data_IF_806067182384
#
_entry.id   IF_806067182384
#
_cell.length_a   1.000
_cell.length_b   1.000
_cell.length_c   1.000
_cell.angle_alpha   90.00
_cell.angle_beta   90.00
_cell.angle_gamma   90.00
#
_symmetry.space_group_name_H-M   'P 1'
#
loop_
_entity.id
_entity.type
_entity.pdbx_description
1 polymer ?
#
# COMPACT_ATOMS: atom_id res chain seq x y z
N UNK A 1 38.55 10.58 57.84
CA UNK A 1 37.45 10.47 56.48
C UNK A 1 37.47 9.29 55.62
N UNK A 2 36.73 8.38 55.53
CA UNK A 2 34.90 8.18 55.97
C UNK A 2 34.75 8.76 54.87
N UNK A 3 34.32 8.27 53.60
CA UNK A 3 33.01 7.31 53.22
C UNK A 3 33.35 6.63 51.87
N UNK A 4 33.60 5.50 51.25
CA UNK A 4 32.42 4.73 51.11
C UNK A 4 31.67 4.97 49.97
N UNK A 5 31.92 3.74 49.59
CA UNK A 5 30.94 3.62 47.70
C UNK A 5 30.44 4.45 47.31
N UNK A 6 30.14 4.58 45.88
CA UNK A 6 29.40 3.88 44.90
C UNK A 6 29.94 3.84 43.27
N UNK A 7 29.36 2.53 43.08
CA UNK A 7 30.37 2.84 41.38
C UNK A 7 28.57 2.70 40.85
N UNK A 8 28.57 4.10 39.75
CA UNK A 8 27.24 3.55 39.09
C UNK A 8 27.44 3.10 37.81
N UNK A 9 27.14 2.03 37.74
CA UNK A 9 26.98 1.13 36.20
C UNK A 9 25.92 1.24 35.89
N UNK A 10 25.49 2.34 35.03
CA UNK A 10 24.00 2.21 34.71
C UNK A 10 24.37 1.33 33.32
N UNK A 11 23.73 -0.01 33.70
CA UNK A 11 23.35 -0.67 32.28
C UNK A 11 21.83 -0.42 31.77
N UNK A 12 22.27 0.56 30.70
CA UNK A 12 21.20 0.79 29.36
C UNK A 12 20.91 -0.65 29.08
N UNK A 13 20.26 -1.46 29.69
CA UNK A 13 19.18 -2.26 29.28
C UNK A 13 18.19 -1.62 28.03
N UNK A 14 19.11 -1.63 26.93
CA UNK A 14 18.40 -1.07 25.36
C UNK A 14 17.81 -2.37 25.05
N UNK A 15 16.37 -2.99 26.11
CA UNK A 15 15.72 -4.12 25.57
C UNK A 15 15.37 -3.37 23.96
N UNK A 16 15.47 -3.84 23.30
CA UNK A 16 14.53 -3.56 21.99
C UNK A 16 13.46 -3.63 21.77
N UNK A 17 12.79 -2.54 21.90
CA UNK A 17 11.62 -2.22 21.59
C UNK A 17 11.36 -2.05 20.33
N UNK A 18 11.01 -3.47 19.67
CA UNK A 18 10.12 -3.99 18.01
C UNK A 18 8.68 -2.72 18.90
N UNK A 19 9.48 -1.76 17.68
CA UNK A 19 8.37 -0.77 17.78
C UNK A 19 7.19 -1.77 16.31
N UNK A 20 5.77 -1.62 16.43
CA UNK A 20 5.06 -2.40 16.14
C UNK A 20 4.62 -1.26 15.20
N UNK A 21 5.24 -1.53 13.81
CA UNK A 21 4.92 -0.87 12.70
C UNK A 21 3.45 -0.89 12.25
N UNK A 22 3.11 0.32 12.17
CA UNK A 22 1.46 0.33 11.60
C UNK A 22 1.22 0.84 10.06
N UNK A 23 0.84 -0.18 9.45
CA UNK A 23 0.81 0.41 8.02
C UNK A 23 -0.30 0.88 7.42
N UNK A 24 -0.87 2.05 6.80
CA UNK A 24 -1.85 2.70 6.23
C UNK A 24 -1.92 1.71 4.40
N UNK A 25 -2.59 0.92 4.09
CA UNK A 25 -2.64 0.58 2.93
C UNK A 25 -4.28 1.10 1.94
N UNK A 26 -4.06 1.50 1.20
CA UNK A 26 -5.43 1.73 0.15
C UNK A 26 -5.09 0.66 -0.93
N UNK A 27 -6.49 -0.04 -1.24
CA UNK A 27 -5.95 -1.13 -2.43
C UNK A 27 -7.37 -0.67 -3.53
N UNK A 28 -6.49 0.02 -4.63
CA UNK A 28 -7.27 0.03 -5.94
C UNK A 28 -7.46 -1.12 -6.70
N UNK A 29 -8.40 -1.78 -6.68
CA UNK A 29 -8.18 -2.81 -8.04
C UNK A 29 -9.75 -3.31 -8.44
N UNK A 30 -9.75 -4.74 -8.72
CA UNK A 30 -10.81 -5.11 -9.17
C UNK A 30 -11.08 -6.81 -8.21
N UNK A 31 -11.43 -7.53 -8.85
CA UNK A 31 -11.74 -9.45 -8.62
C UNK A 31 -10.15 -9.40 -7.96
N UNK A 32 -9.19 -8.89 -8.82
CA UNK A 32 -8.06 -9.97 -8.04
C UNK A 32 -7.62 -9.38 -6.68
N UNK A 33 -7.96 -8.26 -6.54
CA UNK A 33 -7.84 -7.97 -5.13
C UNK A 33 -9.28 -8.07 -4.34
N UNK A 34 -10.29 -8.09 -4.51
CA UNK A 34 -11.05 -8.27 -3.63
C UNK A 34 -11.50 -10.25 -3.21
N UNK A 35 -10.91 -10.83 -4.12
CA UNK A 35 -11.45 -11.94 -4.13
C UNK A 35 -10.46 -12.69 -3.57
N UNK A 36 -10.94 -13.49 -2.22
CA UNK A 36 -10.17 -14.30 -1.43
C UNK A 36 -10.07 -13.34 -0.33
N UNK A 37 -10.22 -12.11 -0.33
CA UNK A 37 -10.14 -11.36 0.66
C UNK A 37 -8.63 -10.74 1.00
N UNK A 38 -7.98 -10.94 -0.07
CA UNK A 38 -6.66 -10.49 -0.31
C UNK A 38 -5.86 -9.63 0.54
N UNK A 39 -6.37 -7.94 0.66
CA UNK A 39 -6.14 -7.20 1.61
C UNK A 39 -6.30 -7.46 3.14
N UNK A 40 -7.28 -8.18 3.48
CA UNK A 40 -7.19 -9.18 4.78
C UNK A 40 -6.40 -9.98 4.72
N UNK A 41 -5.83 -10.72 4.05
CA UNK A 41 -4.82 -11.77 4.29
C UNK A 41 -3.50 -11.02 4.48
N UNK A 42 -3.52 -10.06 3.75
CA UNK A 42 -2.11 -9.20 3.85
C UNK A 42 -2.10 -8.37 5.25
N UNK A 43 -3.10 -8.14 5.91
CA UNK A 43 -2.81 -7.20 7.33
C UNK A 43 -2.94 -8.67 8.49
N UNK A 44 -3.27 -10.00 8.08
CA UNK A 44 -3.76 -11.04 8.95
C UNK A 44 -1.74 -11.45 9.31
N UNK A 45 -0.98 -11.45 7.90
CA UNK A 45 0.41 -11.84 7.73
C UNK A 45 0.94 -10.75 8.54
N UNK A 46 1.13 -9.50 7.85
CA UNK A 46 1.40 -8.58 8.98
C UNK A 46 1.51 -8.56 10.59
N UNK A 47 -0.09 -9.28 10.73
CA UNK A 47 0.10 -9.46 12.05
C UNK A 47 0.50 -10.52 12.77
N UNK A 48 0.79 -11.35 11.76
CA UNK A 48 1.76 -12.43 12.54
C UNK A 48 2.88 -12.52 12.51
N UNK A 49 3.09 -11.11 12.26
CA UNK A 49 4.88 -10.74 12.52
C UNK A 49 5.34 -9.73 13.76
N UNK A 50 3.90 -9.72 14.24
CA UNK A 50 3.87 -8.67 15.49
C UNK A 50 3.51 -7.47 14.75
N UNK A 51 3.57 -6.78 13.22
CA UNK A 51 3.14 -5.60 12.64
C UNK A 51 1.58 -5.23 12.24
N UNK A 52 1.25 -4.39 12.41
CA UNK A 52 -0.04 -4.23 12.02
C UNK A 52 -0.70 -3.61 10.71
N UNK A 53 -1.19 -3.70 9.57
CA UNK A 53 -1.98 -3.16 8.61
C UNK A 53 -3.38 -2.52 8.91
N UNK A 54 -4.04 -1.42 8.64
CA UNK A 54 -5.18 -1.10 8.37
C UNK A 54 -5.19 -0.41 7.06
N UNK A 55 -6.31 -1.11 6.22
CA UNK A 55 -6.43 -1.00 4.93
C UNK A 55 -7.89 -0.18 4.62
N UNK A 56 -7.84 0.38 3.73
CA UNK A 56 -9.13 0.35 2.95
C UNK A 56 -9.11 -0.28 1.74
N UNK A 57 -10.23 0.30 0.73
CA UNK A 57 -10.49 -0.69 -0.76
C UNK A 57 -10.91 -0.02 -1.61
N UNK A 58 -11.20 -0.15 -2.73
CA UNK A 58 -12.15 0.33 -3.85
C UNK A 58 -11.65 -0.73 -4.61
N UNK A 59 -12.84 -1.69 -5.02
CA UNK A 59 -12.05 -3.04 -5.53
C UNK A 59 -13.43 -3.71 -6.89
N UNK A 60 -14.50 -2.11 -7.61
CA UNK A 60 -14.90 -3.22 -8.18
C UNK A 60 -14.42 -4.25 -9.42
N UNK A 61 -16.21 -5.55 -9.49
CA UNK A 61 -15.26 -5.96 -10.18
C UNK A 61 -15.15 -5.72 -12.00
N UNK A 62 -13.60 -6.27 -12.69
CA UNK A 62 -13.26 -5.83 -13.71
C UNK A 62 -13.03 -4.42 -13.96
N UNK A 63 -12.84 -3.51 -12.97
CA UNK A 63 -12.23 -2.32 -13.07
C UNK A 63 -10.88 -2.21 -14.01
N UNK A 64 -10.46 -0.93 -13.99
CA UNK A 64 -8.75 -0.36 -14.86
C UNK A 64 -8.48 0.07 -13.85
N UNK A 65 -7.50 1.00 -13.86
CA UNK A 65 -6.72 2.16 -13.57
C UNK A 65 -7.51 2.89 -14.28
N UNK A 66 -7.65 3.06 -15.35
CA UNK A 66 -8.63 4.71 -16.02
C UNK A 66 -10.02 4.78 -15.52
N UNK A 67 -10.84 3.61 -15.07
CA UNK A 67 -11.85 3.57 -14.33
C UNK A 67 -11.77 4.32 -12.73
N UNK A 68 -10.88 4.20 -12.62
CA UNK A 68 -10.00 4.60 -10.98
C UNK A 68 -10.03 5.81 -10.97
N UNK A 69 -9.30 6.66 -12.27
CA UNK A 69 -8.64 7.97 -12.74
C UNK A 69 -9.96 8.83 -12.56
N UNK A 70 -11.29 8.47 -12.65
CA UNK A 70 -12.67 8.75 -12.51
C UNK A 70 -13.34 8.71 -11.64
N UNK A 71 -13.62 7.69 -11.27
CA UNK A 71 -14.26 7.29 -9.98
C UNK A 71 -13.89 7.84 -8.50
N UNK A 72 -15.37 8.30 -8.51
CA UNK A 72 -14.98 9.23 -6.96
C UNK A 72 -15.17 8.63 -5.65
N UNK A 73 -15.19 7.32 -5.59
CA UNK A 73 -14.79 7.05 -4.22
C UNK A 73 -13.52 6.84 -4.33
N UNK A 74 -12.44 6.00 -5.51
CA UNK A 74 -11.21 6.03 -5.38
C UNK A 74 -10.29 7.36 -5.38
N UNK A 75 -10.91 8.63 -5.68
CA UNK A 75 -10.26 9.67 -5.45
C UNK A 75 -10.65 10.46 -4.53
N UNK A 76 -11.54 9.98 -3.90
CA UNK A 76 -11.76 10.36 -2.04
C UNK A 76 -10.95 9.91 -1.56
N UNK A 77 -10.77 8.54 -1.66
CA UNK A 77 -9.74 7.42 -0.63
C UNK A 77 -8.40 8.22 -1.24
N UNK A 78 -8.09 8.44 -2.50
CA UNK A 78 -6.31 9.20 -2.33
C UNK A 78 -6.51 10.37 -1.88
N UNK A 79 -7.66 11.41 -1.59
CA UNK A 79 -7.67 12.97 -1.18
C UNK A 79 -7.43 12.44 0.34
N UNK A 80 -8.04 11.55 0.57
CA UNK A 80 -7.92 11.57 1.81
C UNK A 80 -6.36 11.54 2.59
N UNK A 81 -5.35 11.53 1.94
CA UNK A 81 -4.22 11.29 2.20
C UNK A 81 -3.64 10.14 3.14
N UNK A 82 -3.14 10.03 4.02
CA UNK A 82 -2.45 9.54 5.15
C UNK A 82 -2.28 7.88 5.26
N UNK A 83 -1.82 7.76 3.85
CA UNK A 83 -1.55 6.38 3.34
C UNK A 83 -0.16 6.25 3.32
N UNK A 84 0.58 5.21 4.03
CA UNK A 84 2.12 4.22 3.68
C UNK A 84 1.90 3.90 2.22
N UNK A 85 0.98 3.30 1.81
CA UNK A 85 1.22 2.67 0.43
C UNK A 85 -0.19 3.01 -0.38
N UNK A 86 -0.33 3.30 -1.78
CA UNK A 86 -2.05 3.03 -2.52
C UNK A 86 -1.22 1.98 -3.44
N UNK A 87 -1.99 1.18 -3.04
CA UNK A 87 -1.80 -0.22 -4.04
C UNK A 87 -2.55 -0.48 -5.74
N UNK A 88 -1.89 0.27 -6.54
CA UNK A 88 -2.68 0.08 -7.85
C UNK A 88 -2.54 -1.49 -8.53
N UNK A 89 -3.81 -1.93 -9.20
CA UNK A 89 -4.14 -3.34 -9.80
C UNK A 89 -4.76 -2.66 -11.01
N UNK A 90 -4.43 -2.93 -11.86
CA UNK A 90 -4.84 -2.71 -13.42
C UNK A 90 -5.38 -3.97 -13.85
N UNK A 91 -6.53 -3.76 -14.52
CA UNK A 91 -7.03 -4.94 -15.17
C UNK A 91 -6.62 -6.11 -15.84
N UNK A 92 -6.77 -7.45 -15.16
CA UNK A 92 -6.45 -8.24 -16.04
C UNK A 92 -4.82 -8.63 -16.52
N UNK A 93 -5.66 -8.57 -17.83
CA UNK A 93 -4.34 -8.94 -19.45
C UNK A 93 -3.70 -7.40 -19.59
N UNK A 94 -4.47 -6.41 -19.50
CA UNK A 94 -4.14 -5.35 -19.77
C UNK A 94 -2.58 -4.73 -20.23
N UNK A 95 -1.94 -5.42 -18.75
CA UNK A 95 -0.46 -5.36 -18.76
C UNK A 95 -0.01 -5.93 -19.32
N UNK A 96 -0.44 -7.12 -19.44
CA UNK A 96 0.48 -8.10 -20.54
C UNK A 96 0.01 -8.10 -22.23
N UNK A 97 -0.72 -6.99 -22.80
CA UNK A 97 -0.76 -6.52 -24.45
C UNK A 97 0.37 -5.89 -24.73
N UNK A 98 0.49 -5.94 -25.81
CA UNK A 98 1.14 -5.09 -26.76
C UNK A 98 2.13 -4.19 -26.03
N UNK A 99 3.78 -3.55 -26.11
CA UNK A 99 3.73 -2.46 -25.38
C UNK A 99 3.26 -1.06 -26.12
N UNK A 100 2.66 -1.51 -27.18
CA UNK A 100 1.87 -0.09 -27.90
C UNK A 100 0.38 0.09 -27.27
N UNK A 101 -0.50 -1.13 -26.97
CA UNK A 101 -1.41 -1.08 -26.23
C UNK A 101 -1.32 -0.82 -24.71
N UNK A 102 -0.22 -1.15 -24.28
CA UNK A 102 0.06 -0.52 -22.57
C UNK A 102 0.01 0.75 -22.78
N UNK A 103 1.15 1.27 -23.54
CA UNK A 103 2.10 2.71 -23.18
C UNK A 103 0.40 2.95 -24.03
N UNK A 104 -0.92 3.15 -24.53
CA UNK A 104 -1.80 4.22 -24.75
C UNK A 104 -3.12 3.51 -23.56
N UNK A 105 -2.94 2.27 -23.43
CA UNK A 105 -4.23 2.07 -22.44
C UNK A 105 -4.16 2.15 -20.70
N UNK A 106 -2.71 2.05 -20.40
CA UNK A 106 -2.37 1.60 -18.75
C UNK A 106 -1.73 2.68 -18.42
N UNK A 107 -0.83 3.54 -19.37
CA UNK A 107 0.31 4.45 -18.36
C UNK A 107 -0.04 5.83 -18.23
N UNK A 108 -0.98 6.41 -19.25
CA UNK A 108 -1.47 7.42 -18.74
C UNK A 108 -2.27 7.75 -17.23
N UNK A 109 -3.41 6.65 -17.36
CA UNK A 109 -4.01 6.66 -15.61
C UNK A 109 -2.88 6.02 -14.94
N UNK A 110 -2.35 5.09 -14.85
CA UNK A 110 -1.09 4.71 -14.09
C UNK A 110 -0.40 5.98 -13.24
N UNK A 111 0.13 6.88 -14.48
CA UNK A 111 0.79 8.28 -14.43
C UNK A 111 -0.03 8.97 -13.53
N UNK A 112 -1.63 9.18 -13.94
CA UNK A 112 -2.47 10.00 -13.54
C UNK A 112 -2.76 9.84 -11.87
N UNK A 113 -2.90 8.70 -11.67
CA UNK A 113 -3.16 8.07 -10.25
C UNK A 113 -2.00 8.11 -9.65
N UNK A 114 -1.02 7.79 -9.72
CA UNK A 114 0.13 8.41 -9.04
C UNK A 114 0.64 9.71 -8.65
N UNK A 115 0.42 10.83 -9.76
CA UNK A 115 0.44 12.28 -9.72
C UNK A 115 -0.74 12.54 -8.71
N UNK A 116 -2.13 12.13 -8.80
CA UNK A 116 -2.83 12.27 -7.54
C UNK A 116 -2.25 11.73 -6.21
N UNK A 117 -2.16 10.50 -6.04
CA UNK A 117 -1.55 10.19 -4.80
C UNK A 117 -0.53 10.73 -4.24
N UNK A 118 0.63 11.44 -5.14
CA UNK A 118 1.70 12.35 -4.95
C UNK A 118 1.51 13.25 -4.30
N UNK A 119 -0.03 14.05 -4.70
CA UNK A 119 -0.31 15.47 -4.59
C UNK A 119 -0.93 15.93 -3.15
N UNK A 120 -2.07 14.39 -2.29
CA UNK A 120 -2.25 14.46 -2.05
C UNK A 120 -1.80 13.69 -0.70
N UNK A 121 -0.62 13.23 -0.83
CA UNK A 121 0.48 13.36 0.30
C UNK A 121 1.73 12.49 -0.13
N UNK A 122 2.75 13.71 -0.33
CA UNK A 122 4.01 13.08 -0.43
C UNK A 122 4.94 12.10 0.02
N UNK A 123 4.66 11.58 1.20
CA UNK A 123 5.30 10.76 1.65
C UNK A 123 4.32 9.06 1.09
N UNK A 124 3.48 9.06 0.98
CA UNK A 124 2.48 7.83 0.36
C UNK A 124 3.69 7.64 -1.07
N UNK A 125 3.67 6.02 -0.77
CA UNK A 125 4.54 5.62 -2.23
C UNK A 125 3.33 4.94 -2.82
N UNK A 126 3.13 4.71 -4.05
CA UNK A 126 2.44 4.37 -5.15
C UNK A 126 2.84 2.92 -5.56
N UNK A 127 2.30 1.66 -5.45
CA UNK A 127 2.91 0.37 -5.64
C UNK A 127 2.00 -0.07 -6.80
N UNK A 128 2.48 -0.78 -7.46
CA UNK A 128 1.88 -1.79 -8.32
C UNK A 128 1.45 -2.82 -8.48
N UNK A 129 0.75 -3.70 -8.09
CA UNK A 129 0.32 -5.23 -8.40
C UNK A 129 0.56 -5.38 -9.26
N UNK A 130 1.24 -6.20 -9.52
CA UNK A 130 1.77 -7.29 -10.54
C UNK A 130 0.90 -8.50 -11.36
N UNK A 131 -0.18 -8.16 -12.22
CA UNK A 131 -0.91 -9.64 -12.62
C UNK A 131 0.05 -10.43 -12.85
N UNK A 132 -0.91 -11.42 -13.00
CA UNK A 132 -0.07 -12.39 -14.01
C UNK A 132 0.00 -13.00 -15.42
N UNK A 133 0.35 -13.95 -15.88
CA UNK A 133 0.03 -13.96 -17.86
C UNK A 133 -1.30 -15.02 -17.99
N UNK A 134 -1.70 -14.66 -18.93
CA UNK A 134 -2.71 -15.43 -19.52
C UNK A 134 -2.68 -16.41 -20.57
N UNK A 135 -2.97 -17.37 -20.90
CA UNK A 135 -2.53 -18.22 -22.32
C UNK A 135 -4.11 -18.55 -23.07
#
# INVERSE_FOLDING_TARGET
MRYALTLFLTLLFTGGLFAQDTLRVLFLGNSYTYVNNLPQIVADMARSTGDSLIFASNTPGGYTLEGHSTNATSLSLIAQGGWNYVVLQEQSQLPSFTDSEVQSMVFPYARKLDSLINVADTCTETVFYMTWGRK
#
